data_IF_209153983384
#
_entry.id   IF_209153983384
#
_cell.length_a   1.000
_cell.length_b   1.000
_cell.length_c   1.000
_cell.angle_alpha   90.00
_cell.angle_beta   90.00
_cell.angle_gamma   90.00
#
_symmetry.space_group_name_H-M   'P 1'
#
loop_
_entity.id
_entity.type
_entity.pdbx_description
1 polymer ?
#
# COMPACT_ATOMS: atom_id res chain seq x y z
N UNK A 1 -15.64 19.95 13.75
CA UNK A 1 -17.01 20.13 14.19
C UNK A 1 -17.80 21.59 13.68
N UNK A 2 -19.17 21.08 13.74
CA UNK A 2 -20.21 22.32 13.29
C UNK A 2 -20.29 23.31 14.74
N UNK A 3 -21.26 24.18 14.35
CA UNK A 3 -21.62 25.32 15.51
C UNK A 3 -22.73 24.48 16.71
N UNK A 4 -23.08 23.41 16.41
CA UNK A 4 -24.15 22.90 17.28
C UNK A 4 -23.11 21.87 18.28
N UNK A 5 -21.87 21.25 18.05
CA UNK A 5 -21.17 20.22 18.38
C UNK A 5 -20.63 20.85 19.59
N UNK A 6 -20.92 21.76 20.78
CA UNK A 6 -20.09 22.44 21.88
C UNK A 6 -18.84 21.29 22.71
N UNK A 7 -18.76 20.02 22.83
CA UNK A 7 -18.55 19.23 23.33
C UNK A 7 -16.70 18.57 22.47
N UNK A 8 -17.37 18.55 21.02
CA UNK A 8 -16.26 18.12 19.90
C UNK A 8 -15.64 19.43 19.68
N UNK A 9 -15.98 20.93 20.39
CA UNK A 9 -14.79 21.88 19.88
C UNK A 9 -14.07 22.27 21.07
N UNK A 10 -14.58 21.88 22.49
CA UNK A 10 -13.84 21.41 23.42
C UNK A 10 -12.84 20.28 24.06
N UNK A 11 -12.92 19.19 23.32
CA UNK A 11 -12.47 18.22 23.07
C UNK A 11 -10.77 18.55 22.71
N UNK A 12 -9.69 18.12 23.48
CA UNK A 12 -8.24 18.51 22.88
C UNK A 12 -8.24 17.96 21.34
N UNK A 13 -7.78 18.62 20.97
CA UNK A 13 -6.87 18.84 19.61
C UNK A 13 -5.60 18.56 19.40
N UNK A 14 -5.16 17.97 18.95
CA UNK A 14 -3.66 17.90 18.28
C UNK A 14 -2.44 19.41 18.05
N UNK A 15 -3.30 20.08 18.46
CA UNK A 15 -2.62 21.57 17.78
C UNK A 15 -2.61 21.73 16.13
N UNK A 16 -1.52 22.85 16.04
CA UNK A 16 -1.58 23.24 14.85
C UNK A 16 -0.03 23.18 14.21
N UNK A 17 1.00 22.37 13.55
CA UNK A 17 0.83 21.16 12.95
C UNK A 17 0.44 19.83 14.49
N UNK A 18 -0.61 19.41 14.22
CA UNK A 18 -1.12 17.97 14.83
C UNK A 18 -0.08 16.98 14.62
N UNK A 19 0.63 16.81 13.84
CA UNK A 19 1.84 16.04 14.15
C UNK A 19 3.34 17.22 13.63
N UNK A 20 4.40 16.82 14.19
CA UNK A 20 5.71 17.62 14.17
C UNK A 20 6.36 16.87 12.87
N UNK A 21 7.22 17.79 12.17
CA UNK A 21 7.89 17.42 11.24
C UNK A 21 8.57 15.99 11.10
N UNK A 22 8.97 15.80 12.82
CA UNK A 22 10.17 14.84 12.71
C UNK A 22 8.89 13.34 12.94
N UNK A 23 7.81 13.54 13.57
CA UNK A 23 7.46 12.53 13.66
C UNK A 23 6.85 11.89 12.19
N UNK A 24 6.04 13.07 11.43
CA UNK A 24 5.88 12.82 9.80
C UNK A 24 6.80 12.25 8.96
N UNK A 25 7.96 12.90 9.28
CA UNK A 25 9.57 12.48 8.27
C UNK A 25 9.46 10.90 8.73
N UNK A 26 9.49 10.47 10.53
CA UNK A 26 9.28 8.69 10.74
C UNK A 26 7.95 8.39 9.98
N UNK A 27 7.13 8.35 10.00
CA UNK A 27 5.96 7.87 9.27
C UNK A 27 6.12 7.34 8.07
N UNK A 28 6.50 8.73 7.23
CA UNK A 28 7.09 8.56 5.65
C UNK A 28 7.75 7.50 5.36
N UNK A 29 9.50 7.79 6.18
CA UNK A 29 10.24 6.59 6.08
C UNK A 29 9.95 5.25 6.36
N UNK A 30 8.66 4.97 7.42
CA UNK A 30 8.85 3.73 7.62
C UNK A 30 7.75 3.46 6.84
N UNK A 31 6.38 4.29 6.39
CA UNK A 31 6.08 3.39 5.16
C UNK A 31 6.14 3.56 3.30
N UNK A 32 7.58 4.04 2.84
CA UNK A 32 8.00 3.80 2.13
C UNK A 32 9.08 2.26 2.12
N UNK A 33 9.78 2.46 3.46
CA UNK A 33 10.25 0.84 3.82
C UNK A 33 9.53 -0.46 3.79
N UNK A 34 7.99 -0.73 3.67
CA UNK A 34 7.36 -1.41 3.89
C UNK A 34 7.09 -1.96 2.26
N UNK A 35 7.75 -3.63 2.34
CA UNK A 35 7.77 -4.39 1.45
C UNK A 35 6.20 -5.03 1.02
N UNK A 36 6.06 -5.02 -0.75
CA UNK A 36 5.13 -6.06 -0.63
C UNK A 36 5.18 -6.97 -0.40
N UNK A 37 3.40 -7.88 0.43
CA UNK A 37 3.66 -9.13 0.76
C UNK A 37 4.20 -10.14 -0.41
N UNK A 38 5.32 -11.04 0.30
CA UNK A 38 5.69 -12.28 -0.31
C UNK A 38 4.40 -13.24 -1.43
N UNK A 39 4.63 -13.63 -2.48
CA UNK A 39 3.48 -14.63 -3.05
C UNK A 39 3.63 -15.81 -2.47
N UNK A 40 2.23 -16.39 -1.90
CA UNK A 40 2.02 -17.78 -1.27
C UNK A 40 1.85 -18.29 -3.10
N UNK A 41 2.19 -19.92 -2.43
CA UNK A 41 1.75 -21.30 -3.35
C UNK A 41 1.67 -20.79 -4.82
N UNK A 42 2.87 -20.19 -5.14
CA UNK A 42 2.78 -19.92 -6.58
C UNK A 42 2.87 -20.47 -8.03
N UNK A 43 3.05 -22.05 -7.14
CA UNK A 43 3.18 -23.26 -8.12
C UNK A 43 1.68 -23.96 -8.26
N UNK A 44 0.94 -23.60 -7.09
CA UNK A 44 -0.37 -24.36 -6.97
C UNK A 44 -1.00 -23.94 -8.49
N UNK A 45 -1.74 -25.57 -9.11
CA UNK A 45 -2.92 -25.72 -9.91
C UNK A 45 -3.92 -24.50 -9.76
N UNK A 46 -4.17 -23.92 -8.61
CA UNK A 46 -5.87 -23.36 -8.75
C UNK A 46 -4.53 -22.15 -8.78
N UNK A 47 -4.04 -21.28 -8.21
CA UNK A 47 -3.38 -19.90 -8.22
C UNK A 47 -3.56 -19.70 -10.13
N UNK A 48 -2.37 -20.64 -10.28
CA UNK A 48 -2.18 -20.72 -12.05
C UNK A 48 -3.48 -20.60 -12.57
N UNK A 49 -4.48 -21.55 -12.03
CA UNK A 49 -5.82 -20.88 -12.91
C UNK A 49 -6.47 -19.60 -12.91
N UNK A 50 -6.63 -19.41 -11.39
CA UNK A 50 -7.21 -18.21 -10.94
C UNK A 50 -6.18 -16.80 -11.74
N UNK A 51 -4.90 -16.87 -12.07
CA UNK A 51 -4.06 -16.18 -12.61
C UNK A 51 -4.12 -15.75 -14.04
N UNK A 52 -4.78 -16.86 -14.57
CA UNK A 52 -5.26 -17.01 -16.17
C UNK A 52 -7.13 -16.34 -16.23
N UNK A 53 -7.33 -16.55 -15.48
CA UNK A 53 -8.98 -15.83 -15.48
C UNK A 53 -9.06 -14.25 -14.86
N UNK A 54 -8.04 -14.00 -14.36
CA UNK A 54 -7.75 -13.01 -14.07
C UNK A 54 -7.54 -12.14 -14.89
N UNK A 55 -6.48 -12.23 -15.72
CA UNK A 55 -5.99 -11.75 -17.26
C UNK A 55 -6.83 -11.92 -18.38
N UNK A 56 -7.99 -13.17 -18.52
CA UNK A 56 -9.13 -13.35 -18.97
C UNK A 56 -10.19 -12.33 -18.95
N UNK A 57 -10.42 -11.95 -17.26
CA UNK A 57 -11.38 -10.53 -17.39
C UNK A 57 -10.75 -8.84 -17.18
N UNK A 58 -9.26 -9.16 -17.97
CA UNK A 58 -8.71 -8.12 -18.37
C UNK A 58 -8.67 -7.26 -16.87
N UNK A 59 -7.95 -7.70 -15.67
CA UNK A 59 -7.97 -7.46 -14.38
C UNK A 59 -6.93 -6.78 -14.22
N UNK A 60 -5.81 -7.21 -15.02
CA UNK A 60 -4.96 -6.94 -15.36
C UNK A 60 -4.22 -5.11 -15.78
N UNK A 61 -5.22 -4.96 -16.47
CA UNK A 61 -5.55 -3.55 -16.70
C UNK A 61 -5.22 -2.47 -15.74
N UNK A 62 -5.86 -2.49 -14.43
CA UNK A 62 -5.59 -1.73 -13.34
C UNK A 62 -4.29 -2.65 -12.23
N UNK A 63 -4.53 -3.67 -11.95
CA UNK A 63 -3.88 -4.60 -11.41
C UNK A 63 -2.53 -5.04 -12.19
N UNK A 64 -1.63 -4.13 -11.90
CA UNK A 64 0.04 -4.36 -12.68
C UNK A 64 0.34 -5.88 -12.34
N UNK A 65 1.00 -7.05 -12.62
CA UNK A 65 1.17 -7.98 -12.78
C UNK A 65 2.38 -8.16 -11.99
N UNK A 66 3.28 -7.07 -12.17
CA UNK A 66 4.80 -7.04 -12.56
C UNK A 66 5.06 -5.46 -12.25
N UNK A 67 5.64 -4.88 -10.94
CA UNK A 67 5.94 -3.62 -11.42
C UNK A 67 7.67 -3.49 -11.30
N UNK A 68 8.23 -2.58 -11.98
CA UNK A 68 9.91 -2.32 -11.18
C UNK A 68 9.85 -0.75 -10.87
N UNK A 69 9.87 -0.62 -9.63
CA UNK A 69 10.69 0.56 -8.91
C UNK A 69 11.32 1.57 -9.96
N UNK A 70 11.17 3.10 -9.38
CA UNK A 70 11.55 4.04 -10.58
C UNK A 70 13.04 3.69 -10.13
N UNK A 71 14.03 4.25 -11.36
CA UNK A 71 16.10 4.47 -11.21
C UNK A 71 15.94 5.58 -9.81
N UNK A 72 15.04 6.60 -9.94
CA UNK A 72 15.36 7.84 -9.17
C UNK A 72 14.60 7.86 -7.81
N UNK A 73 14.45 6.80 -7.17
CA UNK A 73 13.82 6.36 -5.99
C UNK A 73 14.63 7.23 -4.56
N UNK A 74 13.87 7.49 -3.70
CA UNK A 74 14.16 8.78 -2.62
C UNK A 74 15.44 7.77 -1.97
N UNK A 75 15.22 6.22 -1.50
CA UNK A 75 16.01 5.25 -1.45
C UNK A 75 16.98 4.75 -2.57
N UNK A 76 18.05 4.92 -2.36
CA UNK A 76 18.37 4.00 -3.23
C UNK A 76 18.47 1.88 -3.59
N UNK A 77 18.31 1.57 -2.58
CA UNK A 77 17.72 0.12 -2.16
C UNK A 77 16.77 0.19 -1.99
N UNK A 78 15.53 1.32 -2.81
CA UNK A 78 14.39 0.94 -3.39
C UNK A 78 14.47 1.26 -4.88
N UNK A 79 15.34 1.40 -4.84
CA UNK A 79 15.36 1.71 -7.26
C UNK A 79 15.26 0.77 -7.80
N UNK A 80 14.77 0.35 -8.61
CA UNK A 80 14.98 -0.24 -9.70
C UNK A 80 14.45 -1.87 -8.82
N UNK A 81 13.75 -2.34 -7.98
CA UNK A 81 12.99 -3.52 -7.47
C UNK A 81 12.29 -3.77 -8.47
N UNK A 82 12.19 -5.14 -9.15
CA UNK A 82 10.97 -5.92 -9.33
C UNK A 82 10.23 -6.50 -7.77
N UNK A 83 9.08 -5.73 -8.03
CA UNK A 83 8.07 -6.13 -7.29
C UNK A 83 7.06 -6.65 -8.39
N UNK A 84 6.20 -7.68 -7.45
CA UNK A 84 4.66 -8.16 -7.71
C UNK A 84 3.57 -7.11 -6.63
N UNK A 85 3.05 -6.28 -6.84
CA UNK A 85 2.22 -5.63 -6.03
C UNK A 85 0.43 -6.47 -6.62
N UNK A 86 0.72 -7.43 -5.96
CA UNK A 86 -0.81 -8.10 -6.20
C UNK A 86 -1.69 -8.18 -5.07
N UNK A 87 -3.12 -7.51 -4.87
CA UNK A 87 -4.09 -7.70 -4.14
C UNK A 87 -3.91 -9.12 -3.95
N UNK A 88 -3.88 -8.85 -2.36
CA UNK A 88 -4.27 -10.15 -1.75
C UNK A 88 -5.46 -10.69 -1.60
N UNK A 89 -6.51 -10.85 -2.84
CA UNK A 89 -7.56 -11.46 -2.25
C UNK A 89 -7.88 -12.55 -1.89
N UNK A 90 -7.02 -13.08 -1.01
CA UNK A 90 -7.12 -14.37 0.08
C UNK A 90 -7.15 -14.26 1.29
N UNK A 91 -7.66 -12.96 1.93
CA UNK A 91 -7.53 -12.41 3.05
C UNK A 91 -8.77 -12.13 3.37
N UNK A 92 -10.38 -12.99 2.68
CA UNK A 92 -11.42 -13.45 3.51
C UNK A 92 -11.76 -14.74 3.67
N UNK A 93 -10.87 -15.74 3.59
CA UNK A 93 -11.48 -16.84 4.29
C UNK A 93 -11.84 -17.00 5.49
#
# INVERSE_FOLDING_TARGET
>A
CSAAQVECRRAPDGGEPEVSDNIFAQVLFYSRNLAVPARRKVDDPQVLAGKRLFAQANCVACHVPAFTTGSDASEPELANQRIRPYSDLLLHD
#
